data_IF_602764498249
#
_entry.id   IF_602764498249
#
_cell.length_a   1.000
_cell.length_b   1.000
_cell.length_c   1.000
_cell.angle_alpha   90.00
_cell.angle_beta   90.00
_cell.angle_gamma   90.00
#
_symmetry.space_group_name_H-M   'P 1'
#
loop_
_entity.id
_entity.type
_entity.pdbx_description
1 polymer ?
#
# COMPACT_ATOMS: atom_id res chain seq x y z
N UNK A 1 5.75 5.28 -31.17
CA UNK A 1 4.46 5.94 -30.88
C UNK A 1 5.39 6.26 -29.61
N UNK A 2 5.60 7.34 -28.93
CA UNK A 2 6.32 7.26 -27.78
C UNK A 2 5.09 7.03 -26.58
N UNK A 3 5.77 6.37 -25.57
CA UNK A 3 4.47 5.89 -24.80
C UNK A 3 4.28 7.13 -23.87
N UNK A 4 3.33 7.43 -24.12
CA UNK A 4 2.42 8.67 -22.75
C UNK A 4 3.55 8.54 -21.12
N UNK A 5 4.50 9.11 -20.83
CA UNK A 5 4.88 9.14 -19.64
C UNK A 5 3.89 9.79 -18.69
N UNK A 6 3.72 8.97 -17.58
CA UNK A 6 2.61 9.80 -16.52
C UNK A 6 3.99 9.93 -15.23
N UNK A 7 3.60 11.21 -14.61
CA UNK A 7 4.40 11.29 -13.31
C UNK A 7 3.50 11.42 -12.73
N UNK A 8 3.99 10.69 -11.29
CA UNK A 8 3.52 11.39 -9.75
C UNK A 8 4.06 12.51 -9.40
N UNK A 9 2.38 12.81 -8.88
CA UNK A 9 2.89 14.29 -8.16
C UNK A 9 4.01 14.64 -7.22
N UNK A 10 4.48 13.31 -6.59
CA UNK A 10 5.11 13.34 -5.19
C UNK A 10 7.00 13.11 -5.99
N UNK A 11 7.40 14.27 -6.09
CA UNK A 11 8.64 14.44 -6.86
C UNK A 11 9.97 15.15 -5.86
N UNK A 12 10.62 14.08 -4.72
CA UNK A 12 11.07 14.39 -3.80
C UNK A 12 12.93 14.26 -3.95
N UNK A 13 13.29 14.71 -4.13
CA UNK A 13 14.65 14.92 -4.21
C UNK A 13 15.44 14.31 -5.48
N UNK A 14 15.04 13.93 -6.28
CA UNK A 14 15.72 13.27 -7.44
C UNK A 14 16.66 14.23 -7.99
N UNK A 15 17.81 13.92 -8.35
CA UNK A 15 18.80 14.54 -9.31
C UNK A 15 18.50 14.63 -10.59
N UNK A 16 18.13 15.87 -11.61
CA UNK A 16 17.69 15.81 -12.15
C UNK A 16 19.24 15.01 -13.49
N UNK A 17 17.63 14.36 -14.44
CA UNK A 17 18.22 13.21 -15.86
C UNK A 17 18.69 11.68 -15.01
N UNK A 18 18.01 11.35 -13.81
CA UNK A 18 18.16 10.22 -13.37
C UNK A 18 16.91 9.57 -14.30
N UNK A 19 16.72 8.59 -15.19
CA UNK A 19 16.28 7.28 -15.67
C UNK A 19 16.39 6.02 -14.55
N UNK A 20 15.21 5.91 -14.35
CA UNK A 20 15.43 4.40 -13.51
C UNK A 20 14.80 4.34 -11.82
N UNK A 21 15.01 3.22 -11.14
CA UNK A 21 14.20 3.24 -9.72
C UNK A 21 15.50 4.22 -8.77
N UNK A 22 14.81 4.70 -7.93
CA UNK A 22 15.02 5.29 -6.80
C UNK A 22 14.54 5.28 -5.56
N UNK A 23 15.46 5.40 -4.83
CA UNK A 23 15.53 5.13 -3.75
C UNK A 23 15.33 6.46 -2.44
N UNK A 24 14.03 6.73 -1.89
CA UNK A 24 13.45 7.65 -1.27
C UNK A 24 13.42 7.34 0.27
N UNK A 25 13.67 8.49 1.43
CA UNK A 25 12.87 8.17 2.47
C UNK A 25 11.77 9.51 2.70
N UNK A 26 10.89 8.49 3.35
CA UNK A 26 9.31 9.22 3.66
C UNK A 26 9.42 8.90 5.24
N UNK A 27 9.72 9.94 5.63
CA UNK A 27 9.14 10.20 7.18
C UNK A 27 7.52 10.50 7.56
N UNK A 28 7.13 9.74 8.54
CA UNK A 28 5.87 10.20 8.63
C UNK A 28 6.06 10.77 10.16
N UNK A 29 5.30 11.25 10.70
CA UNK A 29 5.11 11.81 12.36
C UNK A 29 3.68 10.89 12.89
N UNK A 30 4.25 10.30 14.37
CA UNK A 30 3.24 9.74 14.96
C UNK A 30 2.52 10.73 15.97
N UNK A 31 2.69 12.01 16.04
CA UNK A 31 1.68 13.06 16.50
C UNK A 31 1.00 13.66 15.85
N UNK A 32 -0.09 13.34 15.02
CA UNK A 32 -0.53 14.07 14.27
C UNK A 32 -1.47 14.63 15.11
N UNK A 33 -1.86 15.97 14.83
CA UNK A 33 -2.67 17.50 15.34
C UNK A 33 -3.89 17.27 14.23
N UNK A 34 -4.88 17.86 14.88
CA UNK A 34 -6.04 18.21 13.94
C UNK A 34 -6.52 19.63 14.47
N UNK A 35 -7.35 20.03 13.37
CA UNK A 35 -7.65 21.63 13.63
C UNK A 35 -8.92 21.16 14.15
N UNK A 36 -9.90 22.46 13.87
CA UNK A 36 -11.07 22.46 14.44
C UNK A 36 -12.46 21.84 13.68
N UNK A 37 -11.56 21.71 12.39
CA UNK A 37 -12.98 21.04 11.54
C UNK A 37 -12.83 19.43 11.74
N UNK A 38 -11.33 19.22 12.15
CA UNK A 38 -11.29 17.86 12.13
C UNK A 38 -10.55 17.42 11.48
N UNK A 39 -9.77 18.21 10.57
CA UNK A 39 -8.81 18.00 9.95
C UNK A 39 -7.46 17.63 9.97
N UNK A 40 -6.63 16.97 9.27
CA UNK A 40 -5.48 16.39 9.73
C UNK A 40 -4.37 17.54 9.55
N UNK A 41 -3.56 18.56 10.55
CA UNK A 41 -3.01 19.54 10.31
C UNK A 41 -1.18 18.89 9.93
N UNK A 42 -1.05 18.71 8.81
CA UNK A 42 0.49 18.59 8.46
C UNK A 42 1.49 19.89 8.52
N UNK A 43 2.48 19.22 9.44
CA UNK A 43 3.10 20.53 9.52
C UNK A 43 3.92 20.96 7.93
N UNK A 44 4.37 21.65 8.31
CA UNK A 44 5.17 22.49 7.40
C UNK A 44 6.42 22.28 6.97
N UNK A 45 7.46 21.45 6.60
CA UNK A 45 8.80 21.40 6.56
C UNK A 45 9.52 22.67 6.98
N UNK A 46 9.78 23.64 8.24
CA UNK A 46 10.41 24.43 8.53
C UNK A 46 10.24 24.88 10.12
N UNK A 47 10.20 24.37 11.07
CA UNK A 47 10.42 24.69 12.13
C UNK A 47 11.05 24.00 12.96
N UNK A 48 11.80 24.33 13.71
CA UNK A 48 12.48 23.96 14.98
C UNK A 48 12.07 22.63 15.92
N UNK A 49 10.74 22.18 16.02
CA UNK A 49 9.64 21.51 15.80
C UNK A 49 10.47 19.75 15.72
N UNK A 50 10.70 19.99 14.25
CA UNK A 50 11.32 18.34 14.05
C UNK A 50 11.95 17.62 14.68
N UNK A 51 12.90 18.92 15.28
CA UNK A 51 14.17 17.90 16.02
C UNK A 51 14.06 17.53 17.27
N UNK A 52 13.13 17.73 17.70
CA UNK A 52 12.45 17.33 19.46
C UNK A 52 11.46 16.25 19.00
N UNK A 53 11.22 16.45 17.86
CA UNK A 53 10.03 15.11 17.20
C UNK A 53 10.70 14.05 16.95
N UNK A 54 12.01 13.67 16.41
CA UNK A 54 12.40 12.91 16.11
C UNK A 54 12.22 11.29 16.97
N UNK A 55 11.76 11.44 17.95
CA UNK A 55 11.32 10.54 18.87
C UNK A 55 9.81 9.71 18.48
N UNK A 56 9.36 10.31 17.87
CA UNK A 56 8.08 10.10 17.39
C UNK A 56 7.69 10.09 15.77
N UNK A 57 8.73 9.78 15.39
CA UNK A 57 8.87 9.02 13.93
C UNK A 57 9.70 8.07 12.59
N UNK A 58 8.65 7.59 11.94
CA UNK A 58 8.57 6.88 11.35
C UNK A 58 9.71 6.74 10.12
N UNK A 59 10.50 6.42 9.68
CA UNK A 59 11.11 6.60 8.26
C UNK A 59 10.87 5.31 7.42
N UNK A 60 10.45 5.41 6.37
CA UNK A 60 10.37 4.20 5.45
C UNK A 60 11.38 4.36 3.98
N UNK A 61 12.20 3.51 3.77
CA UNK A 61 12.67 3.44 2.63
C UNK A 61 11.99 2.99 1.58
N UNK A 62 11.59 3.92 0.84
CA UNK A 62 10.70 2.93 -0.86
C UNK A 62 11.49 3.09 -2.07
N UNK A 63 11.84 2.31 -3.02
CA UNK A 63 12.18 2.29 -4.12
C UNK A 63 10.91 2.08 -5.42
N UNK A 64 10.75 3.52 -5.54
CA UNK A 64 10.43 3.63 -6.49
C UNK A 64 10.43 4.50 -8.22
N UNK A 65 9.88 4.56 -9.37
CA UNK A 65 9.94 5.49 -10.43
C UNK A 65 9.73 6.92 -9.79
N UNK A 66 10.48 7.51 -10.79
CA UNK A 66 9.58 8.98 -11.02
C UNK A 66 8.80 9.19 -12.10
N UNK A 67 9.04 8.63 -13.15
CA UNK A 67 8.05 8.77 -14.22
C UNK A 67 7.69 7.40 -14.66
N UNK A 68 6.61 6.62 -15.25
CA UNK A 68 6.44 5.31 -15.53
C UNK A 68 5.03 5.59 -16.76
N UNK A 69 5.02 4.55 -17.92
CA UNK A 69 4.00 4.09 -18.51
C UNK A 69 2.67 3.89 -17.89
N UNK A 70 1.49 4.28 -17.96
CA UNK A 70 0.37 4.21 -17.55
C UNK A 70 -0.25 2.30 -16.88
N UNK A 71 0.86 1.58 -18.27
CA UNK A 71 0.60 -0.13 -17.30
C UNK A 71 2.27 0.07 -15.92
N UNK A 72 2.97 0.63 -15.34
CA UNK A 72 3.44 1.07 -14.90
C UNK A 72 3.47 1.59 -13.87
N UNK A 73 2.34 2.43 -13.59
CA UNK A 73 2.26 3.30 -12.50
C UNK A 73 2.66 2.95 -10.77
N UNK A 74 1.99 1.89 -11.15
CA UNK A 74 2.03 1.04 -9.79
C UNK A 74 3.65 0.69 -8.95
N UNK A 75 4.72 1.58 -9.74
CA UNK A 75 6.24 1.57 -9.53
C UNK A 75 6.30 2.89 -8.90
N UNK A 76 5.26 3.74 -8.82
CA UNK A 76 5.45 5.43 -8.47
C UNK A 76 4.68 5.30 -7.70
N UNK A 77 5.01 6.40 -6.47
CA UNK A 77 4.24 6.50 -4.94
C UNK A 77 3.44 7.83 -5.06
N UNK A 78 2.33 7.73 -4.94
CA UNK A 78 0.97 8.59 -5.01
C UNK A 78 0.77 9.14 -3.87
N UNK A 79 0.14 10.14 -3.78
CA UNK A 79 -0.12 11.19 -3.12
C UNK A 79 -1.20 11.08 -2.40
N UNK A 80 -2.15 10.18 -2.72
CA UNK A 80 -2.71 8.97 -1.67
C UNK A 80 -2.47 8.00 -0.47
N UNK A 81 -1.36 7.32 -1.28
CA UNK A 81 -0.89 6.68 -0.24
C UNK A 81 0.32 7.18 0.92
N UNK A 82 0.57 8.24 0.41
CA UNK A 82 1.35 9.40 1.74
C UNK A 82 0.27 9.55 2.39
N UNK A 83 -0.86 10.00 2.59
CA UNK A 83 -2.26 10.52 3.12
C UNK A 83 -2.88 9.60 3.86
N UNK A 84 -3.26 8.14 3.22
CA UNK A 84 -3.16 6.61 3.74
C UNK A 84 -2.41 6.60 4.35
N UNK A 85 -1.18 6.36 4.57
CA UNK A 85 -0.14 6.15 5.21
C UNK A 85 -0.16 7.09 6.76
N UNK A 86 -0.39 8.83 6.57
CA UNK A 86 -0.61 9.19 7.83
C UNK A 86 -1.49 8.82 8.82
N UNK A 87 -2.69 8.63 7.60
CA UNK A 87 -4.27 8.02 8.67
C UNK A 87 -3.75 6.32 9.68
N UNK A 88 -3.45 5.69 8.53
CA UNK A 88 -3.20 4.34 9.12
C UNK A 88 -1.91 4.50 10.90
N UNK A 89 -1.10 5.61 10.31
CA UNK A 89 0.02 5.52 11.57
C UNK A 89 -1.07 6.16 12.40
N UNK A 90 -2.22 7.08 12.19
CA UNK A 90 -2.51 7.68 13.46
C UNK A 90 -3.51 6.76 14.09
N UNK A 91 -3.98 5.82 12.98
CA UNK A 91 -5.32 4.76 13.57
C UNK A 91 -4.66 4.03 14.57
N UNK A 92 -3.05 3.59 14.33
CA UNK A 92 -2.34 2.46 14.53
C UNK A 92 -1.87 2.86 16.09
N UNK A 93 -1.60 4.38 16.30
CA UNK A 93 -1.16 5.04 17.50
C UNK A 93 -2.45 5.83 18.38
N UNK A 94 -3.69 5.44 17.84
CA UNK A 94 -4.64 6.00 18.65
C UNK A 94 -6.02 5.10 18.79
N UNK A 95 -5.82 4.15 18.46
CA UNK A 95 -6.50 2.87 18.24
C UNK A 95 -5.95 1.44 18.62
N UNK A 96 -7.08 0.51 18.79
CA UNK A 96 -6.46 -1.24 18.54
C UNK A 96 -7.40 -1.65 16.99
N UNK A 97 -7.81 -0.49 16.48
CA UNK A 97 -8.41 -1.34 15.30
C UNK A 97 -8.02 -1.88 14.66
N UNK A 98 -6.66 -1.54 14.02
CA UNK A 98 -6.00 -2.27 13.36
C UNK A 98 -5.00 -3.17 13.81
N UNK A 99 -5.29 -3.52 15.22
CA UNK A 99 -3.92 -4.72 15.64
C UNK A 99 -4.89 -6.08 15.80
N UNK A 100 -3.55 -7.16 15.09
CA UNK A 100 -4.28 -8.32 15.25
C UNK A 100 -5.18 -8.30 13.92
N UNK A 101 -5.47 -7.68 13.32
CA UNK A 101 -6.09 -8.03 11.86
C UNK A 101 -5.57 -8.55 10.87
N UNK A 102 -6.36 -9.17 9.85
CA UNK A 102 -5.65 -9.68 8.61
C UNK A 102 -5.63 -8.58 7.83
N UNK A 103 -4.84 -7.68 6.99
CA UNK A 103 -5.19 -6.81 5.75
C UNK A 103 -4.86 -7.47 4.49
N UNK A 104 -5.63 -6.76 3.81
CA UNK A 104 -5.33 -6.50 2.40
C UNK A 104 -5.12 -5.84 1.45
N UNK A 105 -4.14 -5.09 0.86
CA UNK A 105 -4.27 -3.72 0.25
C UNK A 105 -4.24 -4.19 -1.53
N UNK A 106 -5.34 -3.65 -1.82
CA UNK A 106 -5.52 -3.51 -3.06
C UNK A 106 -4.94 -2.49 -3.96
N UNK A 107 -4.33 -2.91 -4.83
CA UNK A 107 -3.32 -2.34 -6.18
C UNK A 107 -2.17 -1.38 -5.02
N UNK A 108 -1.63 -2.48 -4.56
CA UNK A 108 -0.40 -2.20 -3.51
C UNK A 108 0.69 -1.14 -4.01
N UNK A 109 1.06 -0.89 -5.47
CA UNK A 109 2.48 -0.53 -5.73
C UNK A 109 3.40 -0.88 -5.31
N UNK A 110 4.37 0.31 -4.73
CA UNK A 110 5.71 0.08 -4.06
C UNK A 110 5.60 -0.58 -2.38
N UNK A 111 3.98 -0.80 -2.20
CA UNK A 111 3.62 -1.34 -0.75
C UNK A 111 3.56 -0.34 0.61
N UNK A 112 3.79 0.99 0.09
CA UNK A 112 3.83 2.28 1.12
C UNK A 112 3.37 1.86 2.66
N UNK A 113 1.88 1.87 2.20
CA UNK A 113 0.68 1.68 2.99
C UNK A 113 0.87 0.14 3.57
N UNK A 114 1.06 -0.42 3.22
CA UNK A 114 1.11 -2.16 3.89
C UNK A 114 2.38 -2.05 4.33
N UNK A 115 3.30 -1.36 4.24
CA UNK A 115 4.56 -1.59 5.01
C UNK A 115 4.29 -1.10 6.60
N UNK A 116 3.42 -0.33 6.67
CA UNK A 116 3.38 0.67 7.90
C UNK A 116 2.23 0.45 8.59
N UNK A 117 1.35 -0.67 7.93
CA UNK A 117 0.24 -1.24 8.62
C UNK A 117 0.39 -2.77 8.98
N UNK A 118 1.59 -3.14 8.41
CA UNK A 118 2.33 -4.32 9.01
C UNK A 118 3.02 -4.26 10.43
N UNK A 119 3.38 -3.19 10.71
CA UNK A 119 3.65 -2.94 12.24
C UNK A 119 2.73 -3.22 13.33
N UNK A 120 1.72 -3.23 12.90
CA UNK A 120 0.22 -3.26 14.45
C UNK A 120 -0.95 -4.28 13.68
N UNK A 121 -0.81 -4.90 12.51
CA UNK A 121 -1.43 -5.91 11.81
C UNK A 121 -0.75 -7.36 12.41
N UNK A 122 -1.87 -8.65 12.57
CA UNK A 122 -1.45 -10.04 12.19
C UNK A 122 -0.88 -10.27 10.96
N UNK A 123 -1.16 -10.11 10.12
CA UNK A 123 -1.23 -10.27 8.52
C UNK A 123 -1.34 -9.42 7.31
N UNK A 124 -0.55 -9.10 6.65
CA UNK A 124 -0.59 -8.11 5.24
C UNK A 124 -0.49 -8.68 4.04
N UNK A 125 -1.68 -8.81 3.44
CA UNK A 125 -1.18 -9.33 1.53
C UNK A 125 -1.28 -8.07 0.93
N UNK A 126 0.27 -7.56 0.21
CA UNK A 126 0.53 -6.40 -0.72
C UNK A 126 0.65 -6.81 -2.06
N UNK A 127 -0.62 -6.80 -2.82
CA UNK A 127 -1.54 -7.59 -4.17
C UNK A 127 -1.51 -6.12 -4.97
N UNK A 128 -0.68 -6.86 -6.39
CA UNK A 128 -0.81 -5.73 -7.71
C UNK A 128 -0.91 -6.77 -8.54
N UNK A 129 -1.10 -6.39 -9.64
CA UNK A 129 -0.61 -6.79 -10.96
C UNK A 129 0.43 -6.64 -11.59
N UNK A 130 1.56 -7.56 -12.08
CA UNK A 130 2.60 -7.86 -13.02
C UNK A 130 3.97 -7.78 -11.99
N UNK A 131 4.73 -8.71 -13.10
CA UNK A 131 6.08 -8.98 -11.76
C UNK A 131 6.93 -7.90 -11.58
N UNK A 132 7.28 -7.14 -12.21
CA UNK A 132 7.97 -5.75 -11.89
C UNK A 132 7.90 -5.26 -10.99
N UNK A 133 6.10 -4.57 -10.85
CA UNK A 133 5.45 -3.71 -9.52
C UNK A 133 5.84 -4.91 -8.59
N UNK A 134 5.32 -6.23 -8.50
CA UNK A 134 5.72 -7.24 -7.37
C UNK A 134 6.84 -7.34 -7.12
N UNK A 135 7.64 -7.50 -7.65
CA UNK A 135 9.44 -7.49 -7.39
C UNK A 135 9.70 -6.41 -6.59
N UNK A 136 9.08 -4.89 -7.12
CA UNK A 136 9.72 -3.72 -6.63
C UNK A 136 9.14 -3.53 -5.15
N UNK A 137 7.67 -4.01 -5.06
CA UNK A 137 7.01 -3.91 -3.54
C UNK A 137 8.16 -5.17 -2.45
N UNK A 138 8.33 -7.02 -3.27
CA UNK A 138 8.92 -7.34 -2.22
C UNK A 138 10.31 -6.98 -1.98
N UNK A 139 11.25 -5.64 -2.82
CA UNK A 139 12.12 -5.23 -2.96
C UNK A 139 12.06 -4.01 -1.57
N UNK A 140 11.10 -3.23 -1.77
CA UNK A 140 10.32 -2.29 -0.37
C UNK A 140 10.21 -3.30 0.67
N UNK A 141 10.02 -4.30 0.90
CA UNK A 141 9.45 -5.15 2.22
C UNK A 141 11.48 -5.32 2.37
N UNK A 142 11.64 -5.97 2.09
CA UNK A 142 13.34 -6.25 2.30
C UNK A 142 14.01 -5.13 2.87
N UNK A 143 14.19 -4.12 1.75
CA UNK A 143 14.65 -2.91 2.32
C UNK A 143 14.22 -1.77 3.87
N UNK A 144 13.18 -2.25 4.34
CA UNK A 144 12.71 -1.87 5.41
C UNK A 144 12.47 -3.06 6.86
N UNK A 145 13.38 -4.20 6.16
CA UNK A 145 13.29 -5.32 7.05
C UNK A 145 14.14 -5.24 8.56
N UNK A 146 13.47 -5.19 9.42
CA UNK A 146 14.55 -4.94 10.73
C UNK A 146 14.55 -3.33 11.31
N UNK A 147 13.93 -1.94 10.26
CA UNK A 147 14.06 -1.05 10.44
C UNK A 147 12.30 -0.89 11.18
N UNK A 148 11.38 -1.20 10.42
CA UNK A 148 10.34 -1.12 11.36
C UNK A 148 9.09 -2.01 12.16
N UNK A 149 10.28 -3.21 12.37
CA UNK A 149 10.05 -4.14 13.26
C UNK A 149 8.24 -4.56 13.09
N UNK A 150 8.01 -5.60 11.72
CA UNK A 150 7.08 -6.25 11.81
C UNK A 150 6.70 -6.75 12.93
N UNK A 151 5.33 -6.75 13.09
CA UNK A 151 4.62 -7.68 13.90
C UNK A 151 4.13 -8.61 13.13
N UNK A 152 3.74 -8.16 11.91
CA UNK A 152 2.97 -9.10 10.47
C UNK A 152 3.75 -9.83 10.18
N UNK A 153 2.88 -11.07 9.86
CA UNK A 153 3.22 -11.97 8.41
C UNK A 153 3.08 -10.56 7.55
N UNK A 154 4.14 -10.74 6.66
CA UNK A 154 4.03 -10.26 4.93
C UNK A 154 4.38 -11.07 3.84
N UNK A 155 2.88 -11.17 2.92
CA UNK A 155 2.62 -11.66 1.86
C UNK A 155 2.94 -10.25 0.59
N UNK A 156 3.40 -11.23 -0.61
CA UNK A 156 3.53 -10.19 -1.75
C UNK A 156 2.78 -10.94 -2.63
N UNK A 157 1.78 -10.21 -3.22
CA UNK A 157 0.87 -11.74 -4.30
C UNK A 157 0.39 -11.01 -5.14
N UNK A 158 0.21 -11.62 -6.50
CA UNK A 158 -0.35 -11.43 -7.14
C UNK A 158 -1.90 -11.61 -7.38
N UNK A 159 -2.47 -10.21 -8.20
CA UNK A 159 -4.06 -10.03 -8.20
C UNK A 159 -4.29 -9.34 -9.03
N UNK A 160 -4.82 -9.80 -10.42
CA UNK A 160 -5.13 -9.13 -11.46
C UNK A 160 -6.80 -9.30 -10.98
N UNK A 161 -6.99 -8.14 -11.20
CA UNK A 161 -8.72 -7.66 -10.70
C UNK A 161 -9.63 -8.00 -12.28
N UNK A 162 -9.00 -8.14 -13.84
CA UNK A 162 -9.76 -8.84 -14.37
C UNK A 162 -9.74 -10.67 -14.45
N UNK A 163 -9.25 -11.03 -13.67
CA UNK A 163 -8.76 -12.65 -12.97
C UNK A 163 -9.98 -12.72 -12.61
N UNK A 164 -10.07 -14.25 -11.87
CA UNK A 164 -10.90 -14.42 -10.75
C UNK A 164 -10.82 -14.65 -9.46
N UNK A 165 -11.30 -14.42 -8.56
CA UNK A 165 -11.53 -14.40 -7.10
C UNK A 165 -12.00 -15.78 -6.51
N UNK A 166 -11.72 -16.94 -5.76
CA UNK A 166 -10.26 -17.03 -5.59
C UNK A 166 -9.80 -17.11 -6.43
N UNK A 167 -8.01 -17.19 -6.89
CA UNK A 167 -7.42 -17.27 -7.86
C UNK A 167 -6.71 -19.15 -7.86
N UNK A 168 -6.22 -19.70 -8.96
CA UNK A 168 -6.14 -21.10 -8.75
C UNK A 168 -4.70 -21.18 -7.64
N UNK A 169 -4.51 -22.17 -6.94
CA UNK A 169 -3.83 -22.34 -5.67
C UNK A 169 -2.57 -23.09 -6.34
N UNK A 170 -1.48 -22.77 -5.86
CA UNK A 170 -0.47 -23.62 -6.32
C UNK A 170 -0.32 -25.05 -5.81
N UNK A 171 0.17 -25.29 -6.26
CA UNK A 171 0.35 -27.48 -6.20
C UNK A 171 1.38 -28.03 -6.55
N UNK A 172 2.44 -27.97 -5.48
CA UNK A 172 3.62 -28.40 -5.71
C UNK A 172 4.68 -27.59 -5.65
N UNK A 173 5.96 -27.92 -6.10
CA UNK A 173 7.23 -27.32 -6.32
C UNK A 173 7.30 -26.48 -7.68
N UNK A 174 6.30 -25.42 -8.03
CA UNK A 174 6.11 -24.74 -9.27
C UNK A 174 7.44 -24.35 -9.41
N UNK A 175 7.38 -23.77 -11.09
CA UNK A 175 8.74 -23.26 -11.91
C UNK A 175 8.86 -21.47 -11.20
N UNK A 176 9.45 -20.71 -12.03
CA UNK A 176 10.04 -19.26 -11.26
C UNK A 176 8.45 -18.65 -11.82
N UNK A 177 8.31 -18.91 -12.89
CA UNK A 177 6.94 -18.10 -13.28
C UNK A 177 5.68 -18.06 -12.30
N UNK A 178 5.80 -18.86 -11.35
CA UNK A 178 4.57 -19.39 -10.11
C UNK A 178 4.92 -18.41 -9.06
N UNK A 179 5.83 -17.02 -8.72
CA UNK A 179 6.92 -16.72 -7.86
C UNK A 179 5.98 -15.99 -6.63
N UNK A 180 4.54 -15.19 -7.36
CA UNK A 180 3.13 -14.31 -6.42
C UNK A 180 2.26 -15.02 -6.43
N UNK A 181 2.26 -17.02 -6.68
CA UNK A 181 0.80 -17.26 -6.71
C UNK A 181 0.69 -17.38 -5.35
N UNK A 182 -0.63 -17.86 -5.45
CA UNK A 182 -0.99 -18.03 -4.15
C UNK A 182 -1.16 -19.29 -3.00
N UNK A 183 -1.24 -19.80 -2.12
CA UNK A 183 -1.43 -21.03 -1.60
C UNK A 183 -2.80 -20.98 -1.17
N UNK A 184 -3.52 -22.44 -0.76
CA UNK A 184 -4.87 -22.27 -0.36
C UNK A 184 -5.34 -21.75 0.88
N UNK A 185 -3.87 -21.80 1.85
CA UNK A 185 -4.13 -21.27 3.27
C UNK A 185 -3.92 -19.73 2.96
N UNK A 186 -3.07 -19.26 2.26
CA UNK A 186 -3.35 -17.96 1.97
C UNK A 186 -4.65 -17.47 1.39
N UNK A 187 -5.32 -18.07 0.66
CA UNK A 187 -6.23 -17.60 -0.02
C UNK A 187 -7.37 -17.46 0.68
N UNK A 188 -7.64 -18.63 1.81
CA UNK A 188 -8.56 -18.90 3.29
C UNK A 188 -8.35 -17.35 4.08
N UNK A 189 -6.76 -17.58 4.54
CA UNK A 189 -6.49 -16.51 5.51
C UNK A 189 -7.07 -14.76 4.81
N UNK A 190 -6.81 -14.67 3.28
CA UNK A 190 -6.60 -13.36 2.68
C UNK A 190 -8.76 -13.29 2.92
N UNK A 191 -9.86 -14.52 1.79
CA UNK A 191 -11.11 -14.16 2.56
C UNK A 191 -11.42 -14.14 3.75
N UNK A 192 -10.59 -14.31 4.94
CA UNK A 192 -11.13 -14.47 5.91
C UNK A 192 -10.60 -12.93 6.65
N UNK A 193 -9.50 -12.06 5.79
CA UNK A 193 -9.35 -10.77 6.25
C UNK A 193 -10.47 -9.65 6.77
N UNK A 194 -9.98 -9.37 7.67
CA UNK A 194 -11.03 -7.98 8.46
C UNK A 194 -11.39 -6.37 7.68
N UNK A 195 -9.97 -6.68 6.91
CA UNK A 195 -9.65 -5.25 6.51
C UNK A 195 -9.19 -5.02 4.81
N UNK A 196 -9.89 -4.34 4.14
CA UNK A 196 -9.58 -3.96 2.99
C UNK A 196 -9.29 -2.54 2.73
N UNK A 197 -7.79 -2.21 1.99
CA UNK A 197 -7.20 -1.15 1.93
C UNK A 197 -6.60 -0.79 0.81
N UNK A 198 -6.59 0.66 -0.26
CA UNK A 198 -6.59 0.67 -1.27
C UNK A 198 -6.18 2.52 -1.54
N UNK A 199 -4.80 2.84 -2.17
CA UNK A 199 -4.88 4.11 -2.23
C UNK A 199 -4.64 4.42 -3.95
N UNK A 200 -5.28 5.37 -4.19
CA UNK A 200 -5.17 5.83 -5.79
C UNK A 200 -5.63 5.00 -7.00
N UNK A 201 -6.36 4.00 -6.36
CA UNK A 201 -6.97 2.85 -7.54
C UNK A 201 -7.55 3.03 -8.64
N UNK A 202 -8.41 4.58 -8.67
CA UNK A 202 -9.76 4.80 -9.30
C UNK A 202 -8.65 6.08 -10.51
N UNK A 203 -8.32 5.74 -11.55
CA UNK A 203 -7.72 6.30 -12.33
C UNK A 203 -7.67 5.85 -14.43
N UNK A 204 -8.56 4.46 -14.52
CA UNK A 204 -9.18 3.93 -15.64
C UNK A 204 -10.66 3.32 -15.59
N UNK A 205 -11.46 3.78 -16.12
CA UNK A 205 -12.91 3.44 -16.06
C UNK A 205 -12.89 1.68 -15.98
N UNK A 206 -12.26 0.99 -17.09
CA UNK A 206 -12.25 -0.39 -17.12
C UNK A 206 -11.53 -1.11 -16.01
N UNK A 207 -10.19 -0.30 -14.84
CA UNK A 207 -9.99 -0.69 -14.47
C UNK A 207 -10.91 -0.39 -12.41
N UNK A 208 -11.53 0.44 -12.45
CA UNK A 208 -12.25 0.97 -11.64
C UNK A 208 -13.78 -0.20 -11.72
N UNK A 209 -13.85 -0.40 -13.17
CA UNK A 209 -14.96 -2.20 -13.21
C UNK A 209 -14.53 -2.97 -12.43
N UNK A 210 -13.20 -3.35 -12.38
CA UNK A 210 -12.80 -4.06 -12.12
C UNK A 210 -12.81 -4.78 -11.29
N UNK A 211 -12.19 -3.04 -10.11
CA UNK A 211 -11.77 -3.08 -8.88
C UNK A 211 -13.03 -3.25 -7.95
N UNK A 212 -14.13 -2.52 -8.38
CA UNK A 212 -15.60 -2.88 -7.90
C UNK A 212 -16.03 -4.80 -7.96
N UNK A 213 -15.74 -4.75 -8.64
CA UNK A 213 -16.13 -6.63 -8.96
C UNK A 213 -15.40 -7.10 -8.14
N UNK A 214 -13.85 -7.13 -8.09
CA UNK A 214 -13.16 -7.39 -7.03
C UNK A 214 -13.04 -7.61 -5.64
N UNK A 215 -13.70 -6.02 -5.12
CA UNK A 215 -13.95 -5.64 -3.88
C UNK A 215 -15.33 -6.32 -3.43
N UNK A 216 -16.28 -6.41 -4.38
CA UNK A 216 -18.02 -7.15 -4.09
C UNK A 216 -17.16 -9.13 -4.18
N UNK A 217 -16.55 -9.32 -4.96
CA UNK A 217 -16.09 -10.59 -4.72
C UNK A 217 -15.14 -11.03 -3.10
N UNK A 218 -14.69 -10.11 -3.02
CA UNK A 218 -13.78 -10.29 -1.74
C UNK A 218 -14.49 -10.33 -0.32
N UNK A 219 -15.14 -9.06 -0.27
CA UNK A 219 -16.66 -8.45 1.07
C UNK A 219 -17.29 -9.75 1.10
N UNK A 220 -17.60 -10.84 -0.32
CA UNK A 220 -18.85 -11.81 0.12
C UNK A 220 -18.43 -13.10 0.46
N UNK A 221 -17.22 -13.30 1.76
CA UNK A 221 -15.99 -13.90 1.81
C UNK A 221 -15.67 -13.87 2.95
N UNK A 222 -15.98 -14.97 3.41
CA UNK A 222 -15.07 -14.45 5.24
C UNK A 222 -15.66 -13.93 6.21
N UNK A 223 -15.15 -13.05 6.70
CA UNK A 223 -15.55 -12.26 7.65
C UNK A 223 -16.04 -10.70 7.34
N UNK A 224 -17.01 -10.37 8.41
CA UNK A 224 -17.10 -8.58 7.69
C UNK A 224 -15.72 -7.92 7.77
N UNK A 225 -15.47 -7.00 6.83
CA UNK A 225 -14.50 -6.81 6.24
C UNK A 225 -14.49 -4.55 7.03
N UNK A 226 -14.14 -4.45 7.02
CA UNK A 226 -13.85 -2.57 6.42
C UNK A 226 -12.81 -2.11 5.60
N UNK A 227 -13.13 -1.37 4.60
CA UNK A 227 -12.37 -0.88 3.83
C UNK A 227 -11.99 0.88 4.11
N UNK A 228 -10.98 1.20 3.72
CA UNK A 228 -10.32 2.18 4.29
C UNK A 228 -9.34 2.49 1.97
N UNK A 229 -9.92 3.59 1.62
CA UNK A 229 -9.91 3.86 0.56
C UNK A 229 -9.46 5.42 0.32
N UNK A 230 -7.62 5.54 0.23
CA UNK A 230 -7.18 6.81 -0.02
C UNK A 230 -7.83 7.07 -1.88
N UNK A 231 -7.81 8.55 -1.92
CA UNK A 231 -7.68 9.19 -3.19
C UNK A 231 -6.78 10.49 -2.60
N UNK A 232 -6.45 11.10 -4.17
CA UNK A 232 -5.93 11.73 -4.40
C UNK A 232 -5.77 13.32 -3.36
N UNK A 233 -7.58 13.02 -2.83
CA UNK A 233 -8.11 13.96 -2.17
C UNK A 233 -8.58 13.68 -0.64
N UNK A 234 -8.42 12.63 -0.76
CA UNK A 234 -9.48 12.12 0.48
C UNK A 234 -9.74 10.76 1.01
N UNK A 235 -9.78 10.67 2.47
CA UNK A 235 -9.75 9.23 2.87
C UNK A 235 -11.28 9.12 2.88
N UNK A 236 -11.99 7.65 2.34
CA UNK A 236 -13.13 6.93 2.62
C UNK A 236 -12.87 6.03 3.09
N UNK A 237 -14.12 5.60 4.13
CA UNK A 237 -14.38 4.65 5.22
C UNK A 237 -15.57 3.80 4.93
N UNK A 238 -15.38 2.97 4.24
CA UNK A 238 -16.86 1.84 4.42
C UNK A 238 -16.96 0.92 5.51
N UNK A 239 -18.06 0.07 5.75
CA UNK A 239 -17.94 -0.84 6.49
C UNK A 239 -19.94 -1.22 5.76
N UNK A 240 -19.70 -2.50 5.44
CA UNK A 240 -20.73 -3.41 4.97
C UNK A 240 -20.76 -4.51 5.73
#
# INVERSE_FOLDING_TARGET
MESEEVMSEVHLGCPAGFSGPYISLFSFSTNLQFDQDGDLLLPRRRTAMFEANAQHSFSVRIQHNITSSIPNVGLQVWRAELLLSDFILHKASSSSQLHQVIALELGAGTGLVGLLLARVANAVFLTDHGTEILDNCAKNVQLNFGLLNYQAKIYVRELDWFGCWPPKAKTGEAPSTQKYSWTSREIEDAENASLLVAADVIYSDELTDAFFSTLERLMSRGSTKGVIHGTGKAIQLFSF
#
